data_IF_456976809402
#
_entry.id   IF_456976809402
#
_cell.length_a   1.000
_cell.length_b   1.000
_cell.length_c   1.000
_cell.angle_alpha   90.00
_cell.angle_beta   90.00
_cell.angle_gamma   90.00
#
_symmetry.space_group_name_H-M   'P 1'
#
loop_
_entity.id
_entity.type
_entity.pdbx_description
1 polymer ?
#
# COMPACT_ATOMS: atom_id res chain seq x y z
N UNK A 1 8.36 40.72 61.02
CA UNK A 1 8.31 39.78 61.23
C UNK A 1 9.47 38.96 60.00
N UNK A 2 10.35 38.00 60.63
CA UNK A 2 11.15 37.81 59.47
C UNK A 2 10.79 36.08 58.77
N UNK A 3 11.30 35.75 57.39
CA UNK A 3 10.60 34.52 57.06
C UNK A 3 11.50 33.76 57.46
N UNK A 4 11.23 32.18 57.83
CA UNK A 4 12.33 31.22 57.62
C UNK A 4 12.48 30.38 56.46
N UNK A 5 13.42 29.60 55.82
CA UNK A 5 13.62 28.77 55.15
C UNK A 5 13.61 27.02 55.78
N UNK A 6 12.66 26.87 54.41
CA UNK A 6 12.36 24.87 54.60
C UNK A 6 13.47 24.25 53.52
N UNK A 7 14.32 23.64 54.37
CA UNK A 7 15.18 23.21 53.80
C UNK A 7 15.02 21.53 52.93
N UNK A 8 15.68 20.85 52.12
CA UNK A 8 15.52 19.60 51.15
C UNK A 8 15.42 18.53 52.67
N UNK A 9 15.06 17.72 51.99
CA UNK A 9 15.16 15.94 52.49
C UNK A 9 15.87 15.28 51.73
N UNK A 10 16.18 14.24 52.34
CA UNK A 10 17.52 13.65 51.71
C UNK A 10 16.58 12.09 51.09
N UNK A 11 17.75 11.74 49.77
CA UNK A 11 17.49 10.54 49.39
C UNK A 11 17.62 8.94 49.83
N UNK A 12 16.99 8.31 49.76
CA UNK A 12 17.07 6.78 49.89
C UNK A 12 16.41 5.99 48.05
N UNK A 13 17.25 5.12 47.99
CA UNK A 13 18.19 4.14 48.89
C UNK A 13 18.30 2.46 48.10
N UNK A 14 19.57 2.67 47.05
CA UNK A 14 19.54 1.38 46.30
C UNK A 14 19.88 -0.18 46.91
N UNK A 15 19.95 -1.01 46.63
CA UNK A 15 20.40 -2.50 47.07
C UNK A 15 19.78 -3.50 46.11
N UNK A 16 20.28 -4.57 45.21
CA UNK A 16 21.37 -4.95 45.12
C UNK A 16 20.67 -6.69 44.65
N UNK A 17 20.85 -7.54 44.26
CA UNK A 17 22.31 -7.88 43.10
C UNK A 17 22.09 -8.01 41.22
N UNK A 18 23.57 -7.72 40.83
CA UNK A 18 24.01 -8.88 39.83
C UNK A 18 25.02 -9.63 40.18
N UNK A 19 24.50 -10.80 38.73
CA UNK A 19 25.76 -11.58 38.21
C UNK A 19 24.97 -12.92 37.31
N UNK A 20 25.15 -13.26 36.35
CA UNK A 20 26.21 -13.58 34.75
C UNK A 20 25.42 -13.77 34.16
N UNK A 21 26.11 -13.28 32.89
CA UNK A 21 26.70 -14.09 31.82
C UNK A 21 25.52 -14.38 30.19
N UNK A 22 26.04 -14.35 28.81
CA UNK A 22 25.03 -14.40 28.06
C UNK A 22 24.51 -15.93 27.97
N UNK A 23 23.24 -16.21 27.13
CA UNK A 23 22.92 -17.12 26.00
C UNK A 23 22.91 -16.30 24.95
N UNK A 24 22.66 -16.99 24.23
CA UNK A 24 22.77 -17.09 22.64
C UNK A 24 21.58 -17.61 22.42
N UNK A 25 20.87 -16.35 21.55
CA UNK A 25 19.41 -16.50 21.11
C UNK A 25 18.93 -16.41 19.88
N UNK A 26 18.49 -17.17 19.08
CA UNK A 26 18.05 -17.52 17.90
C UNK A 26 16.96 -16.55 17.67
N UNK A 27 16.31 -15.93 16.67
CA UNK A 27 15.46 -15.27 16.18
C UNK A 27 13.66 -16.20 16.08
N UNK A 28 13.08 -15.21 17.05
CA UNK A 28 11.64 -15.78 17.25
C UNK A 28 10.85 -15.39 15.88
N UNK A 29 10.65 -16.16 15.72
CA UNK A 29 8.89 -16.89 14.68
C UNK A 29 7.68 -15.82 15.06
N UNK A 30 7.32 -15.47 13.91
CA UNK A 30 5.89 -14.32 13.60
C UNK A 30 4.66 -15.00 14.69
N UNK A 31 3.81 -14.16 14.84
CA UNK A 31 2.24 -14.15 15.74
C UNK A 31 2.09 -15.30 14.94
N UNK A 32 1.30 -16.04 15.52
CA UNK A 32 0.25 -17.46 14.78
C UNK A 32 -0.71 -16.71 14.13
N UNK A 33 -0.96 -17.18 13.21
CA UNK A 33 -2.09 -17.32 12.21
C UNK A 33 -3.46 -16.81 12.91
N UNK A 34 -4.75 -16.37 12.30
CA UNK A 34 -6.19 -16.32 13.07
C UNK A 34 -6.86 -17.48 12.12
N UNK A 35 -7.52 -18.47 13.32
CA UNK A 35 -7.92 -19.63 12.87
C UNK A 35 -9.20 -19.18 11.94
N UNK A 36 -9.76 -20.48 11.51
CA UNK A 36 -10.69 -20.35 10.45
C UNK A 36 -12.15 -19.95 11.33
N UNK A 37 -12.98 -18.78 10.26
CA UNK A 37 -14.04 -18.87 10.80
C UNK A 37 -15.03 -20.05 10.93
N UNK A 38 -16.11 -19.93 11.72
CA UNK A 38 -17.20 -21.55 11.64
C UNK A 38 -18.16 -21.25 10.88
N UNK A 39 -18.47 -22.76 9.93
CA UNK A 39 -19.20 -23.11 9.19
C UNK A 39 -20.23 -22.50 8.89
N UNK A 40 -21.23 -22.13 8.32
CA UNK A 40 -22.56 -21.36 8.45
C UNK A 40 -23.63 -21.76 7.15
N UNK A 41 -24.17 -23.41 7.70
CA UNK A 41 -25.31 -23.31 6.90
C UNK A 41 -25.82 -22.66 5.41
N UNK A 42 -25.76 -23.80 4.72
CA UNK A 42 -26.47 -23.75 3.03
C UNK A 42 -27.98 -23.26 3.10
N UNK A 43 -27.67 -22.36 1.72
CA UNK A 43 -29.24 -21.82 1.10
C UNK A 43 -29.54 -22.78 0.06
N UNK A 44 -30.57 -23.33 -0.30
CA UNK A 44 -30.75 -24.15 -1.24
C UNK A 44 -31.33 -23.05 -2.62
N UNK A 45 -30.73 -23.58 -3.71
CA UNK A 45 -31.20 -22.53 -4.69
C UNK A 45 -32.15 -23.73 -5.23
N UNK A 46 -33.52 -22.92 -5.47
CA UNK A 46 -34.36 -23.64 -6.28
C UNK A 46 -34.52 -23.66 -8.10
N UNK A 47 -34.85 -23.97 -8.52
CA UNK A 47 -35.00 -24.67 -10.50
C UNK A 47 -34.84 -23.00 -10.90
N UNK A 48 -34.20 -22.60 -11.66
CA UNK A 48 -34.74 -21.59 -12.47
C UNK A 48 -35.10 -21.82 -13.80
N UNK A 49 -36.14 -21.69 -14.23
CA UNK A 49 -36.70 -21.72 -15.56
C UNK A 49 -36.06 -21.39 -16.52
N UNK A 50 -35.65 -21.89 -18.15
CA UNK A 50 -35.27 -20.93 -18.88
C UNK A 50 -35.86 -20.24 -20.26
N UNK A 51 -35.83 -18.62 -19.76
CA UNK A 51 -36.14 -17.71 -20.60
C UNK A 51 -35.86 -17.96 -22.16
N UNK A 52 -37.19 -17.74 -23.01
CA UNK A 52 -36.85 -18.05 -24.31
C UNK A 52 -35.84 -16.61 -25.03
N UNK A 53 -35.29 -16.83 -26.54
CA UNK A 53 -34.04 -16.51 -26.99
C UNK A 53 -35.24 -14.82 -27.65
N UNK A 54 -34.59 -13.75 -28.00
CA UNK A 54 -35.01 -12.54 -28.10
C UNK A 54 -35.53 -10.94 -27.47
N UNK A 55 -34.95 -10.92 -26.66
CA UNK A 55 -34.97 -9.17 -26.16
C UNK A 55 -33.57 -8.74 -25.98
N UNK A 56 -33.39 -7.50 -26.83
CA UNK A 56 -32.22 -6.82 -26.85
C UNK A 56 -32.53 -5.22 -25.27
N UNK A 57 -32.25 -5.51 -24.48
CA UNK A 57 -32.55 -4.19 -23.48
C UNK A 57 -31.34 -3.54 -23.59
N UNK A 58 -30.94 -2.89 -23.93
CA UNK A 58 -30.20 -1.58 -23.44
C UNK A 58 -30.45 -1.18 -21.63
N UNK A 59 -29.78 -1.62 -20.56
CA UNK A 59 -29.69 -1.18 -19.05
C UNK A 59 -28.61 -1.83 -18.15
N UNK A 60 -27.82 -0.52 -18.05
CA UNK A 60 -26.64 -0.48 -16.69
C UNK A 60 -26.56 -2.00 -15.93
N UNK A 61 -25.68 -2.66 -15.99
CA UNK A 61 -24.94 -3.48 -14.71
C UNK A 61 -24.38 -4.69 -15.95
N UNK A 62 -23.34 -4.58 -16.12
CA UNK A 62 -22.65 -6.46 -16.22
C UNK A 62 -21.39 -5.94 -16.46
N UNK A 63 -20.45 -6.28 -15.56
CA UNK A 63 -19.12 -6.87 -15.78
C UNK A 63 -18.77 -7.65 -14.30
N UNK A 64 -19.78 -8.34 -13.59
CA UNK A 64 -19.20 -9.59 -12.75
C UNK A 64 -19.38 -10.74 -13.84
N UNK A 65 -18.02 -11.42 -13.93
CA UNK A 65 -18.09 -12.70 -14.99
C UNK A 65 -17.97 -12.85 -16.02
N UNK A 66 -17.42 -12.20 -17.11
CA UNK A 66 -16.84 -13.52 -18.25
C UNK A 66 -15.30 -13.39 -17.46
N UNK A 67 -14.85 -14.96 -17.42
CA UNK A 67 -13.59 -15.15 -17.37
C UNK A 67 -12.87 -14.87 -18.26
N UNK A 68 -12.32 -13.86 -18.73
CA UNK A 68 -11.51 -12.99 -19.56
C UNK A 68 -10.07 -13.95 -19.82
N UNK A 69 -10.31 -15.00 -20.62
CA UNK A 69 -9.68 -15.74 -20.89
C UNK A 69 -8.00 -14.66 -21.07
N UNK A 70 -6.98 -14.82 -20.63
CA UNK A 70 -5.95 -13.68 -20.15
C UNK A 70 -5.35 -13.56 -21.23
N UNK A 71 -5.82 -12.21 -21.92
CA UNK A 71 -4.90 -11.96 -23.27
C UNK A 71 -3.49 -11.47 -23.27
N UNK A 72 -2.91 -11.90 -23.49
CA UNK A 72 -1.19 -12.45 -23.92
C UNK A 72 -0.77 -11.84 -25.81
N UNK A 73 0.49 -11.23 -26.09
CA UNK A 73 1.07 -11.22 -27.36
C UNK A 73 1.15 -12.92 -27.55
N UNK A 74 1.44 -12.87 -28.90
CA UNK A 74 1.33 -14.45 -29.19
C UNK A 74 2.83 -14.75 -29.42
N UNK A 75 3.63 -14.12 -29.23
CA UNK A 75 5.11 -14.10 -29.01
C UNK A 75 5.49 -14.38 -27.82
N UNK A 76 6.74 -15.97 -28.15
CA UNK A 76 7.36 -15.71 -26.32
C UNK A 76 8.17 -15.26 -26.28
N UNK A 77 8.01 -14.47 -24.96
CA UNK A 77 9.53 -13.83 -24.90
C UNK A 77 9.57 -14.22 -23.33
N UNK A 78 10.56 -14.66 -22.82
CA UNK A 78 11.25 -14.88 -21.59
C UNK A 78 11.35 -13.58 -20.48
N UNK A 79 11.43 -12.60 -21.19
CA UNK A 79 10.88 -11.56 -20.27
C UNK A 79 9.72 -11.05 -19.82
N UNK A 80 9.02 -11.22 -20.77
CA UNK A 80 7.11 -11.26 -20.48
C UNK A 80 7.33 -12.45 -19.80
N UNK A 81 7.39 -13.13 -19.82
CA UNK A 81 7.36 -14.27 -18.86
C UNK A 81 7.71 -13.99 -17.01
N UNK A 82 9.04 -13.70 -17.42
CA UNK A 82 9.10 -12.98 -16.44
C UNK A 82 8.31 -12.29 -15.03
N UNK A 83 8.20 -11.18 -16.43
CA UNK A 83 7.57 -9.80 -15.44
C UNK A 83 5.80 -10.61 -15.23
N UNK A 84 5.17 -11.87 -16.32
CA UNK A 84 4.08 -11.74 -15.85
C UNK A 84 3.75 -12.72 -14.46
N UNK A 85 5.50 -13.55 -13.92
CA UNK A 85 5.32 -14.37 -13.06
C UNK A 85 5.53 -13.16 -11.78
N UNK A 86 6.04 -12.37 -11.95
CA UNK A 86 6.35 -11.20 -10.82
C UNK A 86 5.18 -10.83 -10.36
N UNK A 87 4.34 -10.37 -11.65
CA UNK A 87 2.65 -9.89 -11.67
C UNK A 87 1.96 -10.85 -10.50
N UNK A 88 1.96 -12.06 -10.72
CA UNK A 88 1.29 -13.31 -9.88
C UNK A 88 1.72 -13.12 -8.61
N UNK A 89 3.01 -13.57 -8.62
CA UNK A 89 3.69 -12.86 -7.09
C UNK A 89 3.02 -11.98 -6.00
N UNK A 90 2.81 -10.44 -6.75
CA UNK A 90 2.50 -9.33 -6.43
C UNK A 90 1.38 -9.84 -6.22
N UNK A 91 0.13 -10.02 -6.65
CA UNK A 91 -1.01 -10.74 -6.46
C UNK A 91 -1.18 -11.23 -5.45
N UNK A 92 -0.59 -12.38 -5.41
CA UNK A 92 -0.33 -13.28 -4.38
C UNK A 92 -0.32 -13.12 -2.70
N UNK A 93 0.85 -12.60 -2.86
CA UNK A 93 1.70 -12.03 -1.55
C UNK A 93 0.60 -10.81 -1.11
N UNK A 94 -0.11 -10.40 -1.65
CA UNK A 94 -1.04 -8.85 -1.73
C UNK A 94 -2.72 -9.59 -1.76
N UNK A 95 -2.73 -10.46 -1.64
CA UNK A 95 -4.09 -10.89 -1.64
C UNK A 95 -4.90 -10.92 -0.92
N UNK A 96 -4.47 -10.33 0.67
CA UNK A 96 -5.21 -9.78 1.84
C UNK A 96 -5.52 -8.06 1.29
N UNK A 97 -5.21 -7.12 0.64
CA UNK A 97 -5.36 -6.42 0.00
C UNK A 97 -5.99 -5.96 -1.69
N UNK A 98 -7.10 -6.62 -1.54
CA UNK A 98 -7.70 -7.47 -2.93
C UNK A 98 -8.31 -5.94 -4.02
N UNK A 99 -8.46 -4.70 -3.45
CA UNK A 99 -8.47 -3.27 -4.15
C UNK A 99 -7.44 -2.83 -4.77
N UNK A 100 -6.64 -3.84 -5.36
CA UNK A 100 -5.28 -2.96 -6.32
C UNK A 100 -4.80 -3.96 -7.75
N UNK A 101 -4.46 -3.25 -8.23
CA UNK A 101 -3.74 -3.90 -9.39
C UNK A 101 -2.28 -4.19 -9.51
N UNK A 102 -1.26 -5.03 -10.04
CA UNK A 102 -0.05 -4.54 -10.37
C UNK A 102 0.22 -3.89 -12.12
N UNK A 103 1.76 -3.63 -11.86
CA UNK A 103 2.30 -3.81 -13.30
C UNK A 103 3.33 -3.81 -13.38
N UNK A 104 4.01 -4.78 -14.05
CA UNK A 104 5.51 -5.36 -13.96
C UNK A 104 5.58 -4.36 -15.34
N UNK A 105 6.91 -3.72 -15.71
CA UNK A 105 7.71 -3.11 -17.03
C UNK A 105 9.00 -3.68 -16.99
N UNK A 106 9.25 -4.60 -17.97
CA UNK A 106 10.73 -4.89 -18.33
C UNK A 106 11.43 -3.75 -19.35
N UNK A 107 12.54 -2.87 -19.24
CA UNK A 107 13.09 -1.62 -19.26
C UNK A 107 14.53 -2.52 -19.77
N UNK A 108 14.85 -1.85 -21.71
CA UNK A 108 16.07 -2.95 -21.77
C UNK A 108 16.71 -1.46 -21.64
N UNK A 109 18.36 -1.21 -21.40
CA UNK A 109 19.03 -0.31 -21.59
C UNK A 109 20.43 -0.34 -21.75
N UNK A 110 21.11 0.00 -22.34
CA UNK A 110 22.76 0.11 -22.70
C UNK A 110 23.41 -0.55 -21.27
N UNK A 111 23.23 -0.29 -19.97
CA UNK A 111 23.55 -1.43 -19.23
C UNK A 111 22.88 -2.66 -18.65
N UNK A 112 21.61 -2.75 -19.63
CA UNK A 112 21.04 -4.30 -19.15
C UNK A 112 19.55 -4.19 -19.07
N UNK A 113 19.08 -4.54 -18.24
CA UNK A 113 17.81 -5.32 -18.09
C UNK A 113 17.21 -4.87 -16.89
N UNK A 114 16.49 -3.85 -16.79
CA UNK A 114 15.42 -2.99 -15.50
C UNK A 114 13.81 -3.38 -15.21
N UNK A 115 13.93 -3.44 -14.15
CA UNK A 115 12.72 -4.34 -13.85
C UNK A 115 11.57 -3.08 -13.02
N UNK A 116 11.12 -2.92 -13.67
CA UNK A 116 9.87 -1.27 -12.91
C UNK A 116 8.40 -2.21 -12.52
N UNK A 117 7.85 -1.57 -11.36
CA UNK A 117 7.00 -2.14 -10.69
C UNK A 117 5.93 -0.66 -10.26
N UNK A 118 4.57 -0.88 -10.67
CA UNK A 118 3.64 0.06 -10.08
C UNK A 118 2.34 -0.59 -9.39
N UNK A 119 1.34 -0.05 -9.03
CA UNK A 119 0.30 -0.34 -8.82
C UNK A 119 -1.09 0.87 -8.61
N UNK A 120 -2.04 0.66 -8.53
CA UNK A 120 -3.21 1.31 -8.81
C UNK A 120 -3.25 2.06 -7.28
N UNK A 121 -2.80 1.85 -5.71
CA UNK A 121 -2.79 2.24 -4.84
C UNK A 121 -1.52 3.63 -4.44
N UNK A 122 -2.25 4.68 -4.22
CA UNK A 122 -0.93 5.78 -3.78
C UNK A 122 -0.35 6.35 -5.03
N UNK A 123 0.37 6.42 -4.43
CA UNK A 123 2.11 6.62 -5.03
C UNK A 123 3.01 5.18 -5.38
N UNK A 124 2.18 4.10 -5.50
CA UNK A 124 2.63 2.89 -5.63
C UNK A 124 2.81 2.05 -3.74
N UNK A 125 1.36 2.48 -3.16
CA UNK A 125 1.64 1.69 -1.92
C UNK A 125 1.67 0.11 -1.94
N UNK A 126 2.40 -0.25 -0.90
CA UNK A 126 2.84 -1.89 -0.72
C UNK A 126 2.05 -2.06 0.58
N UNK A 127 1.31 -2.95 1.01
CA UNK A 127 0.37 -3.34 1.95
C UNK A 127 1.51 -4.23 2.81
N UNK A 128 0.97 -3.80 4.27
CA UNK A 128 1.61 -5.18 5.43
C UNK A 128 1.98 -6.05 5.11
N UNK A 129 3.02 -7.16 5.04
CA UNK A 129 3.49 -8.22 4.83
C UNK A 129 3.78 -8.21 3.47
N UNK A 130 3.68 -7.42 2.39
CA UNK A 130 4.30 -7.98 1.08
C UNK A 130 5.98 -7.10 0.85
N UNK A 131 6.84 -7.94 0.61
CA UNK A 131 7.94 -7.49 0.41
C UNK A 131 8.62 -7.51 -1.06
N UNK A 132 9.06 -6.42 -1.38
CA UNK A 132 9.49 -6.71 -2.80
C UNK A 132 10.89 -6.84 -3.54
N UNK A 133 10.88 -8.08 -4.42
CA UNK A 133 12.29 -8.34 -5.14
C UNK A 133 12.98 -6.90 -4.75
N UNK A 134 14.45 -7.29 -4.58
CA UNK A 134 15.43 -6.16 -4.80
C UNK A 134 15.96 -6.02 -6.03
N UNK A 135 15.11 -6.79 -7.08
CA UNK A 135 15.71 -6.68 -8.39
C UNK A 135 15.07 -6.31 -8.85
N UNK A 136 13.79 -5.82 -8.48
CA UNK A 136 12.40 -4.70 -9.02
C UNK A 136 12.19 -3.46 -7.84
N UNK A 137 12.14 -2.33 -8.71
CA UNK A 137 11.98 -0.79 -8.22
C UNK A 137 10.35 -0.18 -8.56
N UNK A 138 9.68 0.16 -7.54
CA UNK A 138 8.81 1.25 -7.63
C UNK A 138 9.04 2.25 -8.59
N UNK A 139 8.67 2.67 -9.46
CA UNK A 139 8.24 3.12 -10.16
C UNK A 139 7.92 5.11 -9.70
N UNK A 140 7.45 5.26 -8.86
CA UNK A 140 7.17 6.34 -7.91
C UNK A 140 8.35 6.55 -6.72
N UNK A 141 9.60 5.33 -6.74
CA UNK A 141 10.44 5.47 -5.63
C UNK A 141 11.64 6.35 -6.77
N UNK A 142 11.65 6.60 -8.07
CA UNK A 142 12.35 7.81 -8.81
C UNK A 142 12.25 9.02 -8.20
N UNK A 143 13.16 9.76 -7.77
CA UNK A 143 13.56 10.93 -7.18
C UNK A 143 13.32 12.40 -8.28
N UNK A 144 13.38 12.27 -9.75
CA UNK A 144 13.31 12.66 -10.62
C UNK A 144 11.91 12.87 -11.27
N UNK A 145 10.61 12.19 -10.29
CA UNK A 145 9.53 12.42 -11.24
C UNK A 145 8.89 13.84 -10.57
N UNK A 146 8.43 14.77 -11.40
CA UNK A 146 8.21 15.83 -11.05
C UNK A 146 6.88 15.64 -10.14
N UNK A 147 6.32 16.77 -9.74
CA UNK A 147 4.69 16.80 -8.68
C UNK A 147 4.08 16.89 -9.61
N UNK A 148 3.97 17.44 -10.80
CA UNK A 148 2.61 16.99 -11.27
C UNK A 148 2.55 15.58 -12.21
N UNK A 149 3.37 14.67 -12.44
CA UNK A 149 3.40 13.71 -12.64
C UNK A 149 2.80 12.73 -11.73
N UNK A 150 3.68 12.94 -10.50
CA UNK A 150 3.34 12.57 -9.38
C UNK A 150 1.57 12.58 -8.77
N UNK A 151 0.80 13.82 -8.93
CA UNK A 151 0.01 14.53 -8.85
C UNK A 151 -1.29 13.36 -9.85
N UNK A 152 -1.30 13.22 -11.09
CA UNK A 152 -1.81 12.84 -12.44
C UNK A 152 -1.95 11.48 -12.34
N UNK A 153 -0.84 10.63 -11.52
CA UNK A 153 -1.16 9.22 -11.85
C UNK A 153 -1.10 8.71 -10.25
N UNK A 154 -1.25 9.48 -9.13
CA UNK A 154 -1.33 8.62 -7.86
C UNK A 154 -2.92 8.00 -7.88
N UNK A 155 -3.03 7.17 -7.12
CA UNK A 155 -3.76 6.02 -7.06
C UNK A 155 -4.74 5.83 -8.80
N UNK A 156 -3.98 5.60 -9.87
CA UNK A 156 -4.60 5.72 -11.03
C UNK A 156 -4.96 4.01 -11.49
N UNK A 157 -6.58 4.05 -11.94
CA UNK A 157 -6.66 2.60 -12.09
C UNK A 157 -6.24 1.27 -12.85
N UNK A 158 -5.71 2.15 -14.01
CA UNK A 158 -4.73 1.00 -14.36
C UNK A 158 -3.78 1.12 -14.55
N UNK A 159 -2.48 0.36 -13.91
CA UNK A 159 -1.41 0.67 -13.17
C UNK A 159 -0.02 0.33 -14.77
N UNK A 160 -1.27 0.19 -16.05
CA UNK A 160 0.02 0.27 -17.09
C UNK A 160 0.04 1.13 -17.77
N UNK A 161 -1.31 2.20 -17.78
CA UNK A 161 -0.74 3.44 -18.28
C UNK A 161 -0.12 4.10 -17.70
N UNK A 162 0.14 4.61 -16.26
CA UNK A 162 0.69 4.81 -15.43
C UNK A 162 2.43 4.23 -16.03
N UNK A 163 2.81 3.16 -16.26
CA UNK A 163 4.13 2.86 -16.38
C UNK A 163 4.26 2.95 -17.90
N UNK A 164 3.28 2.85 -18.59
CA UNK A 164 3.77 3.89 -20.47
C UNK A 164 4.08 5.47 -20.12
N UNK A 165 3.18 6.04 -19.42
CA UNK A 165 3.42 7.16 -19.31
C UNK A 165 5.09 7.70 -18.45
N UNK A 166 5.32 6.60 -17.35
CA UNK A 166 6.54 6.55 -16.98
C UNK A 166 7.80 6.09 -18.31
N UNK A 167 7.86 5.70 -18.77
CA UNK A 167 8.00 4.61 -20.43
C UNK A 167 8.66 6.33 -21.15
N UNK A 168 7.53 6.77 -21.19
CA UNK A 168 7.53 8.05 -21.95
C UNK A 168 8.63 9.51 -21.37
N UNK A 169 8.19 9.51 -20.43
CA UNK A 169 8.90 10.31 -19.83
C UNK A 169 10.34 10.04 -19.83
N UNK A 170 10.54 8.56 -19.42
CA UNK A 170 11.93 8.20 -19.08
C UNK A 170 12.78 8.50 -20.31
N UNK A 171 12.34 8.09 -21.99
CA UNK A 171 12.84 8.37 -22.90
C UNK A 171 12.93 9.47 -23.10
N UNK A 172 12.68 10.27 -22.61
CA UNK A 172 13.03 12.02 -23.02
C UNK A 172 14.21 12.64 -22.15
N UNK A 173 14.74 11.73 -21.55
CA UNK A 173 15.69 11.54 -20.28
C UNK A 173 16.88 10.77 -21.17
N UNK A 174 16.60 10.20 -21.23
CA UNK A 174 17.29 8.53 -21.78
C UNK A 174 17.14 7.93 -23.33
N UNK A 175 17.86 8.28 -24.45
CA UNK A 175 18.21 7.68 -25.28
C UNK A 175 18.10 6.41 -25.45
N UNK A 176 18.91 5.35 -24.52
CA UNK A 176 19.12 4.53 -24.51
C UNK A 176 17.99 3.00 -23.64
N UNK A 177 16.52 4.26 -23.17
CA UNK A 177 15.83 3.20 -22.46
C UNK A 177 14.37 2.70 -23.70
N UNK A 178 14.57 1.62 -23.22
CA UNK A 178 13.30 1.13 -23.92
C UNK A 178 12.33 0.70 -23.55
N UNK A 179 10.76 0.73 -23.30
CA UNK A 179 9.56 -0.21 -22.69
C UNK A 179 9.75 -1.37 -23.76
N UNK A 180 10.50 -2.73 -23.10
CA UNK A 180 10.10 -4.35 -23.95
C UNK A 180 9.19 -4.67 -23.93
N UNK A 181 9.01 -5.15 -22.65
CA UNK A 181 7.88 -6.06 -22.17
C UNK A 181 6.56 -5.24 -20.58
N UNK A 182 5.55 -5.76 -20.80
CA UNK A 182 4.71 -5.43 -19.94
C UNK A 182 3.61 -6.27 -19.25
N UNK A 183 3.77 -6.74 -18.02
CA UNK A 183 2.42 -7.83 -17.80
C UNK A 183 1.89 -6.99 -17.12
N UNK A 184 0.14 -7.04 -16.20
CA UNK A 184 -0.50 -6.11 -15.43
C UNK A 184 -1.92 -6.84 -15.28
N UNK A 185 -2.00 -7.04 -13.93
CA UNK A 185 -3.48 -7.10 -13.73
C UNK A 185 -4.42 -6.51 -13.99
N UNK A 186 -5.50 -7.63 -14.24
CA UNK A 186 -6.84 -7.11 -14.61
C UNK A 186 -8.40 -7.01 -13.58
N UNK A 187 -7.82 -7.25 -12.21
CA UNK A 187 -8.86 -7.37 -11.23
C UNK A 187 -9.74 -6.40 -10.89
N UNK A 188 -8.89 -5.18 -10.99
CA UNK A 188 -9.44 -3.68 -10.13
C UNK A 188 -9.02 -2.60 -11.15
N UNK A 189 -9.37 -3.03 -12.64
CA UNK A 189 -8.90 -1.54 -13.28
C UNK A 189 -7.90 -1.67 -14.48
N UNK A 190 -7.41 -2.84 -14.03
CA UNK A 190 -6.04 -2.45 -14.68
C UNK A 190 -6.34 -3.58 -16.18
N UNK A 191 -5.83 -3.36 -17.04
CA UNK A 191 -5.74 -3.81 -18.69
C UNK A 191 -4.64 -3.39 -18.99
N UNK A 192 -3.70 -4.40 -20.12
CA UNK A 192 -2.84 -3.96 -21.22
C UNK A 192 -3.18 -3.53 -22.27
N UNK A 193 -4.64 -3.43 -22.59
CA UNK A 193 -5.06 -2.74 -23.41
C UNK A 193 -4.31 -1.33 -24.03
N UNK A 194 -4.11 -0.65 -23.65
CA UNK A 194 -3.36 0.88 -23.86
C UNK A 194 -1.58 0.49 -24.25
N UNK A 195 -1.13 -0.73 -23.77
CA UNK A 195 -0.22 -0.96 -24.46
C UNK A 195 0.17 -1.73 -25.82
N UNK A 196 -1.32 -2.36 -26.36
CA UNK A 196 -0.96 -3.39 -27.39
C UNK A 196 -0.76 -2.56 -28.75
N UNK A 197 -0.77 -0.97 -28.54
CA UNK A 197 -0.39 -0.47 -29.72
C UNK A 197 0.81 0.26 -29.89
N UNK A 198 2.20 -0.19 -28.76
CA UNK A 198 3.06 0.93 -28.22
C UNK A 198 4.12 -0.18 -28.20
N UNK A 199 3.71 -1.22 -27.57
CA UNK A 199 4.90 -2.68 -27.54
C UNK A 199 4.44 -4.07 -28.24
N UNK A 200 5.10 -4.70 -28.32
CA UNK A 200 4.81 -6.16 -28.69
C UNK A 200 4.52 -7.26 -27.84
N UNK A 201 5.04 -7.47 -26.40
CA UNK A 201 4.74 -7.94 -25.59
C UNK A 201 4.70 -7.53 -24.67
N UNK A 202 3.26 -8.14 -24.41
CA UNK A 202 2.38 -7.55 -23.61
C UNK A 202 1.18 -9.02 -22.82
N UNK A 203 0.90 -9.09 -21.56
CA UNK A 203 -0.28 -10.30 -20.49
C UNK A 203 -0.93 -9.16 -19.82
N UNK A 204 -2.12 -9.92 -19.76
CA UNK A 204 -3.20 -9.52 -18.78
C UNK A 204 -3.37 -10.65 -18.18
N UNK A 205 -2.68 -10.58 -16.76
CA UNK A 205 -2.55 -11.01 -15.63
C UNK A 205 -3.95 -11.09 -14.56
N UNK A 206 -4.83 -12.18 -15.17
CA UNK A 206 -6.13 -12.47 -14.05
C UNK A 206 -5.59 -13.34 -12.99
N UNK A 207 -5.96 -12.85 -11.84
CA UNK A 207 -5.94 -13.38 -10.42
C UNK A 207 -6.67 -14.76 -10.60
N UNK A 208 -7.82 -15.61 -11.08
CA UNK A 208 -8.37 -16.84 -11.22
C UNK A 208 -7.82 -17.58 -12.41
N UNK A 209 -6.50 -16.66 -13.10
CA UNK A 209 -5.43 -17.60 -13.95
C UNK A 209 -4.10 -17.63 -13.27
N UNK A 210 -3.94 -17.36 -12.05
CA UNK A 210 -2.69 -17.38 -11.37
C UNK A 210 -2.20 -18.95 -11.18
N UNK A 211 -0.83 -18.97 -11.52
CA UNK A 211 -0.12 -20.34 -11.08
C UNK A 211 0.00 -20.75 -9.73
N UNK A 212 -0.04 -19.61 -8.88
CA UNK A 212 0.08 -19.66 -7.44
C UNK A 212 -0.81 -20.19 -6.81
N UNK A 213 -1.32 -21.31 -6.02
CA UNK A 213 -2.14 -21.91 -5.27
C UNK A 213 -2.10 -20.82 -3.91
N UNK A 214 -3.37 -20.80 -3.34
CA UNK A 214 -3.31 -20.11 -1.93
C UNK A 214 -2.83 -20.68 -0.81
N UNK A 215 -2.78 -21.98 -0.93
CA UNK A 215 -1.44 -22.22 -0.32
C UNK A 215 0.08 -22.32 -0.18
N UNK A 216 0.30 -21.79 -1.06
CA UNK A 216 1.76 -21.32 -1.32
C UNK A 216 1.81 -20.12 -0.29
N UNK A 217 3.51 -20.62 0.61
CA UNK A 217 3.30 -19.43 1.56
C UNK A 217 3.70 -17.75 0.82
N UNK A 218 3.48 -16.60 1.46
CA UNK A 218 3.62 -15.25 0.56
C UNK A 218 5.20 -15.30 0.99
N UNK A 219 5.99 -14.81 -0.23
CA UNK A 219 7.43 -13.82 0.22
C UNK A 219 7.62 -13.36 1.31
N UNK A 220 8.51 -13.44 1.71
CA UNK A 220 9.26 -13.52 3.33
C UNK A 220 10.01 -12.18 3.25
N UNK A 221 10.34 -11.79 4.56
CA UNK A 221 11.62 -10.68 4.12
C UNK A 221 12.95 -11.14 4.84
N UNK A 222 13.27 -11.20 3.17
CA UNK A 222 14.86 -12.44 3.06
C UNK A 222 15.92 -11.45 2.26
N UNK A 223 16.72 -12.13 2.26
CA UNK A 223 18.44 -10.78 1.11
C UNK A 223 17.80 -10.28 -0.36
N UNK A 224 17.00 -11.38 -0.80
CA UNK A 224 16.12 -11.31 -2.02
C UNK A 224 15.00 -10.36 -1.67
N UNK A 225 14.03 -10.19 -0.83
CA UNK A 225 13.17 -9.50 -0.92
C UNK A 225 13.47 -7.76 0.21
N UNK A 226 12.79 -6.86 -0.19
CA UNK A 226 13.16 -5.37 0.70
C UNK A 226 11.56 -5.41 1.35
N UNK A 227 12.21 -4.84 2.49
CA UNK A 227 10.68 -3.96 3.26
C UNK A 227 9.85 -2.97 2.66
N UNK A 228 9.01 -2.78 2.54
CA UNK A 228 8.41 -1.94 2.13
C UNK A 228 9.06 -0.24 2.18
N UNK A 229 9.71 -0.15 3.26
CA UNK A 229 10.16 1.14 3.41
C UNK A 229 11.49 1.59 2.84
N UNK A 230 12.32 0.24 2.83
CA UNK A 230 13.61 0.43 2.41
C UNK A 230 13.31 0.54 0.70
N UNK A 231 12.16 0.28 -0.10
CA UNK A 231 11.64 0.85 -0.66
C UNK A 231 11.46 2.05 -1.13
N UNK A 232 11.11 2.82 -0.36
CA UNK A 232 11.30 3.94 -0.63
C UNK A 232 12.29 4.73 0.31
N UNK A 233 13.47 4.82 1.32
CA UNK A 233 14.31 5.26 2.22
C UNK A 233 14.90 3.90 2.63
N UNK A 234 16.16 3.58 1.61
CA UNK A 234 16.94 2.42 2.23
C UNK A 234 17.59 3.26 3.57
N UNK A 235 17.94 4.43 3.49
CA UNK A 235 19.13 4.46 4.46
C UNK A 235 17.87 4.96 6.24
N UNK A 236 16.89 5.43 5.82
CA UNK A 236 15.81 5.70 7.29
C UNK A 236 16.03 3.62 7.50
N UNK A 237 15.12 2.99 6.79
CA UNK A 237 14.93 1.87 7.20
C UNK A 237 15.83 1.27 7.75
N UNK A 238 17.06 1.32 7.17
CA UNK A 238 18.85 0.96 8.08
C UNK A 238 18.76 1.76 9.53
N UNK A 239 18.64 2.77 9.32
CA UNK A 239 18.41 3.20 10.98
C UNK A 239 17.39 2.84 11.64
N UNK A 240 16.60 2.82 11.05
CA UNK A 240 15.34 2.62 12.03
C UNK A 240 15.34 1.00 12.45
N UNK A 241 16.23 -0.25 12.00
CA UNK A 241 16.53 -1.36 12.43
C UNK A 241 17.66 -1.29 12.91
N UNK A 242 18.20 -0.42 13.09
CA UNK A 242 19.74 -0.35 13.71
C UNK A 242 20.99 -0.67 13.07
N UNK A 243 21.13 -0.30 11.94
CA UNK A 243 22.00 -1.19 10.85
C UNK A 243 22.69 0.06 10.39
N UNK A 244 22.13 0.91 10.57
CA UNK A 244 22.30 2.46 9.85
C UNK A 244 22.80 3.58 11.15
N UNK A 245 23.57 4.75 10.67
CA UNK A 245 23.42 6.16 10.97
C UNK A 245 22.67 6.49 11.26
N UNK A 246 23.11 7.21 12.75
CA UNK A 246 22.49 7.77 13.53
C UNK A 246 21.18 7.20 14.77
N UNK A 247 20.63 8.19 15.76
CA UNK A 247 20.16 7.31 16.79
C UNK A 247 19.12 6.61 16.42
N UNK A 248 19.36 5.61 17.51
CA UNK A 248 18.08 4.40 17.53
C UNK A 248 16.65 4.85 17.24
N UNK A 249 15.63 4.38 16.82
CA UNK A 249 14.52 5.39 17.10
C UNK A 249 14.24 4.54 18.94
N UNK A 250 13.08 5.88 18.76
CA UNK A 250 12.30 5.95 20.04
C UNK A 250 10.75 5.68 20.30
N UNK A 251 9.90 6.02 21.60
CA UNK A 251 8.84 6.21 21.35
C UNK A 251 8.16 6.98 20.99
N UNK A 252 9.07 8.26 21.61
CA UNK A 252 8.45 10.00 21.30
C UNK A 252 9.02 10.12 19.53
N UNK A 253 9.75 9.70 19.25
CA UNK A 253 10.44 9.91 17.75
C UNK A 253 8.99 9.30 17.03
N UNK A 254 8.42 7.87 17.30
CA UNK A 254 7.47 7.36 16.70
C UNK A 254 6.30 8.16 16.83
N UNK A 255 6.03 8.55 18.02
CA UNK A 255 4.88 9.58 18.40
C UNK A 255 4.45 10.75 17.72
N UNK A 256 5.88 11.41 17.58
CA UNK A 256 5.61 12.57 16.42
C UNK A 256 5.76 12.79 15.25
N UNK A 257 6.05 11.71 14.53
CA UNK A 257 5.52 10.78 13.00
C UNK A 257 4.00 10.44 12.74
N UNK A 258 3.51 10.11 14.14
CA UNK A 258 1.99 9.89 14.18
C UNK A 258 1.14 10.82 14.29
N UNK A 259 1.78 11.59 14.98
CA UNK A 259 0.89 12.90 15.08
C UNK A 259 1.05 13.85 13.71
N UNK A 260 2.43 13.92 13.23
CA UNK A 260 2.62 15.29 12.07
C UNK A 260 1.45 14.31 10.55
N UNK A 261 1.86 12.96 10.50
CA UNK A 261 0.82 11.98 10.13
C UNK A 261 -1.05 12.70 9.88
N UNK A 262 -1.23 12.46 10.75
CA UNK A 262 -2.38 12.54 11.55
C UNK A 262 -3.20 14.30 11.13
N UNK A 263 -2.49 14.95 11.77
CA UNK A 263 -2.80 16.55 11.69
C UNK A 263 -2.63 16.26 9.72
N UNK A 264 -1.77 15.85 9.40
CA UNK A 264 -1.80 16.02 7.68
C UNK A 264 -3.04 15.33 7.06
N UNK A 265 -3.72 14.29 7.33
CA UNK A 265 -4.55 13.63 7.14
C UNK A 265 -5.94 14.39 7.24
N UNK A 266 -5.98 14.12 8.63
CA UNK A 266 -7.44 15.33 9.24
C UNK A 266 -7.22 16.36 8.31
N UNK A 267 -6.62 17.65 7.93
CA UNK A 267 -6.50 18.65 7.66
C UNK A 267 -6.96 19.02 6.59
N UNK A 268 -6.32 17.80 5.35
CA UNK A 268 -6.95 17.40 4.26
C UNK A 268 -8.25 17.14 3.66
N UNK A 269 -9.07 16.04 4.69
CA UNK A 269 -10.46 15.72 4.69
C UNK A 269 -11.14 16.83 5.28
N UNK A 270 -10.58 17.55 6.61
CA UNK A 270 -11.29 18.97 7.10
C UNK A 270 -11.65 19.74 5.52
N UNK A 271 -11.05 19.93 4.52
CA UNK A 271 -10.67 20.93 3.43
C UNK A 271 -11.77 20.52 2.48
N UNK A 272 -12.13 19.55 2.48
CA UNK A 272 -13.46 18.75 1.79
C UNK A 272 -14.38 19.02 2.58
N UNK A 273 -15.46 19.79 1.66
CA UNK A 273 -17.05 19.45 2.22
C UNK A 273 -17.88 18.36 2.46
N UNK A 274 -18.47 18.64 3.28
CA UNK A 274 -19.52 17.51 3.82
C UNK A 274 -18.23 15.91 3.39
N UNK A 275 -17.23 15.92 3.51
CA UNK A 275 -16.35 14.82 4.05
C UNK A 275 -16.47 14.26 5.30
N UNK A 276 -17.38 13.38 5.31
CA UNK A 276 -17.21 12.34 6.47
C UNK A 276 -16.19 11.35 7.09
N UNK A 277 -15.46 12.05 8.42
CA UNK A 277 -14.30 11.40 9.25
C UNK A 277 -15.03 10.37 9.82
N UNK A 278 -14.54 8.72 9.89
CA UNK A 278 -15.08 8.36 10.91
C UNK A 278 -14.64 8.57 12.42
N UNK A 279 -15.48 8.75 13.39
CA UNK A 279 -15.27 9.06 14.60
C UNK A 279 -13.76 8.41 15.28
N UNK A 280 -14.28 6.99 14.81
CA UNK A 280 -12.92 6.18 15.77
C UNK A 280 -11.94 6.81 15.24
N UNK A 281 -11.58 7.28 14.53
CA UNK A 281 -10.25 7.87 14.20
C UNK A 281 -9.92 9.04 15.22
N UNK A 282 -10.62 10.04 15.26
CA UNK A 282 -10.21 10.90 16.12
C UNK A 282 -10.06 10.23 17.72
N UNK A 283 -11.44 9.76 18.16
CA UNK A 283 -11.16 9.02 19.48
C UNK A 283 -10.30 8.10 19.59
N UNK A 284 -9.38 7.17 18.87
CA UNK A 284 -8.44 6.84 18.96
C UNK A 284 -7.35 7.52 19.51
N UNK A 285 -7.25 8.31 18.36
CA UNK A 285 -5.84 9.44 18.27
C UNK A 285 -5.75 10.23 19.33
N UNK A 286 -7.06 10.66 20.04
CA UNK A 286 -6.82 11.38 21.29
C UNK A 286 -6.42 10.40 22.40
N UNK A 287 -7.46 9.21 22.40
CA UNK A 287 -6.99 8.61 23.90
C UNK A 287 -5.04 8.03 24.00
N UNK A 288 -4.77 7.37 22.61
CA UNK A 288 -3.53 7.61 22.15
C UNK A 288 -2.65 8.85 23.04
N UNK A 289 -3.28 10.27 22.85
CA UNK A 289 -2.07 11.37 23.29
C UNK A 289 -2.23 11.74 24.67
N UNK A 290 -3.37 11.30 25.03
CA UNK A 290 -3.64 11.20 26.56
C UNK A 290 -2.76 10.13 27.44
N UNK A 291 -2.08 8.99 26.44
CA UNK A 291 -1.48 8.09 27.07
C UNK A 291 -2.67 7.32 27.72
N UNK A 292 -3.70 7.03 27.77
CA UNK A 292 -4.77 6.20 27.57
C UNK A 292 -5.20 4.95 27.12
N UNK A 293 -5.23 3.98 27.93
CA UNK A 293 -5.89 3.09 26.55
C UNK A 293 -7.08 2.99 26.40
N UNK A 294 -6.88 2.19 25.28
CA UNK A 294 -8.09 2.70 23.94
C UNK A 294 -8.79 1.28 24.02
N UNK A 295 -10.12 1.44 24.28
CA UNK A 295 -10.92 0.33 24.38
C UNK A 295 -11.28 -0.96 22.89
N UNK A 296 -11.32 -2.47 23.72
CA UNK A 296 -11.24 -2.82 22.39
C UNK A 296 -12.48 -2.53 21.17
N UNK A 297 -12.98 -2.58 21.69
CA UNK A 297 -14.40 -1.42 20.69
C UNK A 297 -13.81 -0.63 19.35
N UNK A 298 -13.13 0.25 20.26
CA UNK A 298 -12.71 1.33 19.38
C UNK A 298 -11.11 0.70 17.99
N UNK A 299 -10.84 0.08 18.34
CA UNK A 299 -10.02 -0.96 17.87
C UNK A 299 -11.11 -1.55 16.59
N UNK A 300 -12.14 -1.95 17.00
CA UNK A 300 -13.29 -2.64 15.78
C UNK A 300 -13.65 -1.55 15.11
N UNK A 301 -14.16 -0.83 15.83
CA UNK A 301 -14.61 0.52 14.86
C UNK A 301 -13.75 1.45 14.08
N UNK A 302 -12.47 1.43 14.37
CA UNK A 302 -11.39 1.58 13.57
C UNK A 302 -10.80 0.57 12.56
N UNK A 303 -10.79 -0.66 12.68
CA UNK A 303 -10.99 -1.60 11.87
C UNK A 303 -11.73 -1.59 11.04
N UNK A 304 -13.14 -1.37 11.07
CA UNK A 304 -14.33 -1.34 9.97
C UNK A 304 -14.38 0.08 9.07
N UNK A 305 -14.06 1.41 9.89
CA UNK A 305 -13.34 1.88 8.63
C UNK A 305 -12.26 2.16 7.97
N UNK A 306 -11.19 1.04 8.40
CA UNK A 306 -10.30 1.33 7.48
C UNK A 306 -11.07 0.05 5.98
N UNK A 307 -11.73 -0.67 6.08
CA UNK A 307 -12.24 -1.14 5.17
C UNK A 307 -13.05 -0.47 4.24
N UNK A 308 -13.78 0.66 4.72
CA UNK A 308 -14.64 1.60 4.45
C UNK A 308 -13.93 2.43 3.27
N UNK A 309 -12.68 3.11 3.82
CA UNK A 309 -11.93 4.45 3.30
C UNK A 309 -10.80 3.59 2.00
N UNK A 310 -10.39 2.28 2.19
CA UNK A 310 -10.10 1.76 1.43
C UNK A 310 -10.90 1.36 0.38
N UNK A 311 -12.10 0.55 0.60
CA UNK A 311 -13.51 0.76 -0.73
C UNK A 311 -14.21 1.94 -1.54
N UNK A 312 -13.40 2.85 -0.79
CA UNK A 312 -14.16 4.59 -1.02
C UNK A 312 -13.08 4.84 -1.83
N UNK A 313 -11.97 4.48 -1.34
CA UNK A 313 -10.92 5.23 -2.49
C UNK A 313 -10.62 4.37 -3.83
N UNK A 314 -10.51 3.33 -3.08
CA UNK A 314 -10.45 1.99 -4.92
C UNK A 314 -11.91 2.28 -5.86
N UNK A 315 -13.14 2.73 -5.13
CA UNK A 315 -14.48 3.08 -5.99
C UNK A 315 -13.95 4.20 -6.92
N UNK A 316 -13.01 5.49 -6.30
CA UNK A 316 -13.15 7.07 -6.89
C UNK A 316 -12.36 6.40 -7.49
N UNK A 317 -11.30 5.81 -7.79
CA UNK A 317 -9.76 6.17 -8.38
C UNK A 317 -10.37 6.60 -10.27
N UNK A 318 -9.39 7.59 -10.46
CA UNK A 318 -9.28 8.10 -11.41
C UNK A 318 -8.83 6.87 -12.71
N UNK A 319 -9.39 7.26 -14.12
CA UNK A 319 -8.48 6.37 -15.26
C UNK A 319 -9.44 4.95 -15.54
N UNK A 320 -10.45 5.03 -14.82
CA UNK A 320 -11.66 4.35 -14.88
C UNK A 320 -12.89 4.50 -16.06
N UNK A 321 -12.58 5.80 -16.33
CA UNK A 321 -13.35 6.31 -17.51
C UNK A 321 -12.49 7.15 -18.53
N UNK A 322 -12.69 7.04 -19.24
CA UNK A 322 -11.39 7.78 -20.49
C UNK A 322 -11.03 9.12 -20.68
N UNK A 323 -11.88 9.71 -19.66
CA UNK A 323 -11.95 11.06 -19.43
C UNK A 323 -11.87 12.10 -18.40
N UNK A 324 -10.85 11.04 -17.74
CA UNK A 324 -10.21 11.81 -16.35
C UNK A 324 -8.59 12.87 -16.03
N UNK A 325 -8.65 13.24 -15.89
CA UNK A 325 -7.70 14.17 -15.80
C UNK A 325 -6.73 14.23 -14.90
N UNK A 326 -6.94 13.53 -13.52
CA UNK A 326 -6.07 13.21 -12.41
C UNK A 326 -6.72 13.08 -11.59
N UNK A 327 -6.00 12.51 -10.05
CA UNK A 327 -6.56 12.07 -9.06
C UNK A 327 -7.67 13.59 -8.28
N UNK A 328 -8.69 12.83 -7.53
CA UNK A 328 -9.38 13.93 -6.91
C UNK A 328 -8.88 14.22 -4.91
N UNK A 329 -9.66 15.27 -5.28
CA UNK A 329 -9.36 15.59 -3.49
C UNK A 329 -10.38 14.41 -2.38
N UNK A 330 -11.04 13.71 -2.95
CA UNK A 330 -11.75 12.50 -2.22
C UNK A 330 -10.34 11.21 -2.26
N UNK A 331 -10.34 11.18 -3.53
CA UNK A 331 -9.49 10.03 -3.50
C UNK A 331 -8.02 10.25 -2.93
N UNK A 332 -7.45 11.38 -2.51
CA UNK A 332 -6.25 11.19 -1.60
C UNK A 332 -6.92 11.74 0.11
N UNK A 333 -8.03 11.91 0.31
CA UNK A 333 -8.34 11.89 1.60
C UNK A 333 -8.79 10.40 1.81
N UNK A 334 -9.29 9.79 1.39
CA UNK A 334 -9.69 8.48 0.97
C UNK A 334 -8.31 7.41 1.71
N UNK A 335 -7.16 7.85 0.27
CA UNK A 335 -6.30 7.11 0.85
C UNK A 335 -5.34 7.50 2.65
N UNK A 336 -5.22 8.78 2.54
CA UNK A 336 -4.77 9.06 3.64
C UNK A 336 -5.17 8.68 5.13
N UNK A 337 -6.79 8.80 5.11
CA UNK A 337 -7.44 7.95 5.95
C UNK A 337 -6.81 6.83 6.07
N UNK A 338 -7.15 6.02 4.96
CA UNK A 338 -6.32 4.52 5.45
C UNK A 338 -5.34 4.29 6.10
N UNK A 339 -4.31 4.78 5.22
CA UNK A 339 -2.82 4.89 6.05
C UNK A 339 -2.50 5.54 7.45
N UNK A 340 -3.45 6.72 7.68
CA UNK A 340 -3.86 7.32 8.97
C UNK A 340 -3.99 6.10 10.15
N UNK A 341 -5.57 5.40 9.26
CA UNK A 341 -6.19 4.22 10.67
C UNK A 341 -5.08 2.71 10.58
N UNK A 342 -4.21 2.58 9.43
CA UNK A 342 -3.24 1.20 9.67
C UNK A 342 -1.96 1.61 10.68
N UNK A 343 -1.83 3.28 10.60
CA UNK A 343 -0.74 3.91 11.39
C UNK A 343 -1.46 3.53 12.75
N UNK A 344 -2.70 3.85 13.16
CA UNK A 344 -2.94 3.81 14.42
C UNK A 344 -3.41 3.04 15.08
N UNK A 345 -3.40 1.64 13.95
CA UNK A 345 -3.52 0.33 14.77
C UNK A 345 -2.48 -0.65 15.20
N UNK A 346 -1.49 -0.26 14.59
CA UNK A 346 0.09 -0.49 15.12
C UNK A 346 0.36 0.05 16.56
N UNK A 347 -0.23 1.29 16.70
CA UNK A 347 -0.25 1.38 18.40
C UNK A 347 -0.85 0.57 19.79
N UNK A 348 -1.80 -0.42 18.81
CA UNK A 348 -2.34 -2.13 19.53
C UNK A 348 -1.28 -3.00 19.54
N UNK A 349 -0.17 -3.00 19.16
CA UNK A 349 1.35 -3.99 18.92
C UNK A 349 1.49 -3.68 20.40
N UNK A 350 2.45 -4.48 21.23
CA UNK A 350 3.14 -4.76 21.91
C UNK A 350 4.00 -4.23 22.22
N UNK A 351 4.95 -4.08 20.88
CA UNK A 351 6.16 -3.54 20.69
C UNK A 351 5.82 -2.51 19.39
N UNK A 352 6.66 -1.39 19.60
CA UNK A 352 6.90 -0.41 18.74
C UNK A 352 7.16 -0.61 17.25
N UNK A 353 6.15 -1.11 16.18
CA UNK A 353 6.76 -1.20 14.53
C UNK A 353 7.28 0.06 13.65
N UNK A 354 8.96 0.74 14.31
CA UNK A 354 8.90 1.96 13.98
C UNK A 354 9.25 1.94 12.72
N UNK A 355 9.49 0.78 11.66
CA UNK A 355 9.60 0.85 9.91
C UNK A 355 8.66 1.18 9.29
N UNK A 356 7.33 0.63 9.94
CA UNK A 356 6.18 0.31 9.51
C UNK A 356 5.48 1.88 10.10
N UNK A 357 5.50 2.81 11.15
CA UNK A 357 5.33 4.06 11.33
C UNK A 357 5.39 4.95 10.33
N UNK A 358 7.12 4.63 10.23
CA UNK A 358 7.89 5.46 9.24
C UNK A 358 7.32 5.47 7.79
N UNK A 359 6.84 4.53 7.45
CA UNK A 359 6.39 3.55 5.84
C UNK A 359 5.22 4.38 6.04
N UNK A 360 3.96 4.25 6.88
CA UNK A 360 2.42 5.05 6.39
C UNK A 360 2.55 6.40 6.53
N UNK A 361 3.55 6.85 7.59
CA UNK A 361 3.18 8.54 7.33
C UNK A 361 3.94 9.01 5.90
N UNK A 362 4.81 8.39 5.48
CA UNK A 362 5.74 8.73 4.42
C UNK A 362 4.65 8.69 3.57
N UNK A 363 3.98 7.64 3.33
CA UNK A 363 2.97 7.46 2.34
C UNK A 363 2.11 8.35 2.30
N UNK A 364 1.37 9.28 3.46
CA UNK A 364 0.54 10.44 3.76
C UNK A 364 1.46 12.04 3.39
N UNK A 365 2.62 11.79 4.18
CA UNK A 365 3.41 12.76 3.49
C UNK A 365 3.91 13.27 2.20
N UNK A 366 4.05 12.15 1.11
CA UNK A 366 4.33 11.47 -0.47
C UNK A 366 3.01 12.06 -1.21
N UNK A 367 1.50 12.23 -0.42
CA UNK A 367 0.28 12.00 -1.51
C UNK A 367 0.23 13.68 -1.23
N UNK A 368 -0.17 13.78 -2.87
CA UNK A 368 0.15 15.44 -3.40
C UNK A 368 -1.23 15.99 -2.40
N UNK A 369 -0.20 17.67 -2.67
CA UNK A 369 -1.76 18.52 -2.02
C UNK A 369 -2.28 19.41 -3.41
N UNK A 370 -3.23 19.23 -3.93
CA UNK A 370 -4.13 19.85 -4.73
C UNK A 370 -3.88 22.07 -4.55
N UNK A 371 -2.95 21.82 -5.27
CA UNK A 371 -2.94 24.14 -4.61
C UNK A 371 -4.58 24.06 -5.70
N UNK A 372 -5.37 25.01 -4.96
CA UNK A 372 -6.18 25.47 -5.77
C UNK A 372 -7.75 24.82 -5.17
N UNK A 373 -8.44 24.67 -4.57
CA UNK A 373 -9.26 24.54 -3.43
C UNK A 373 -9.92 25.54 -2.31
N UNK A 374 -9.88 26.73 -3.04
CA UNK A 374 -10.09 27.81 -2.25
C UNK A 374 -9.55 28.75 -2.91
N UNK A 375 -10.65 29.49 -3.42
CA UNK A 375 -10.71 31.07 -3.55
C UNK A 375 -12.11 31.68 -3.42
#
# INVERSE_FOLDING_TARGET
MPSAPVGALPPFGSDVPRTATPAAVTPAAGPPAAGPPPAGVGSTAGPVAPLPPGVVGSGVGASAGAASEGIRSSLPDPLLASASQLVYQLLHDSRMYPYMDWCVGIFRTSSGIETLIVNSEGAGYIPAGVFVPRSARMVFADGGLSPQFRARWFSWANPAETMLAYAQLAAEHREDIELWALAVSTDDGGSSMPARAMIEHYEDCSRSLSPLSDVVPTSQLDDTHAHRLETLDRALYSRLTGFGDGPLPDRSEAWRTTISAAQKALARAGSIPDFAVAPAIREVLDLLSHGLPVPARRWQELEAAHIGALMSGAGLRPGRLGSDSGTTAHVLAHHDLARLIELLLLWRLDSTAYPEIAYLASQIQLSPWMAGVGS
#
